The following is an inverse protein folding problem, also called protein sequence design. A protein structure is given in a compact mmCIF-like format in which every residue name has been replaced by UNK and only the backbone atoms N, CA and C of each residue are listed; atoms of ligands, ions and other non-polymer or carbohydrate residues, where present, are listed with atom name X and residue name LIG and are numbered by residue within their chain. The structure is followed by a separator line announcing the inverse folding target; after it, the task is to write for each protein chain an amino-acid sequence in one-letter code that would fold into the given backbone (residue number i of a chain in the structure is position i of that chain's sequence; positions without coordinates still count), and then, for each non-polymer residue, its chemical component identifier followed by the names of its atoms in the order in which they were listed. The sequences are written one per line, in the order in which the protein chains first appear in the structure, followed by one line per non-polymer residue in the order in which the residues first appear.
data_IF_311071424973
#
_entry.id   IF_311071424973
#
_cell.length_a   1.000
_cell.length_b   1.000
_cell.length_c   1.000
_cell.angle_alpha   90.00
_cell.angle_beta   90.00
_cell.angle_gamma   90.00
#
_symmetry.space_group_name_H-M   'P 1'
#
loop_
_entity.id
_entity.type
_entity.pdbx_description
1 polymer ?
#
# COMPACT_ATOMS: atom_id res chain seq x y z
N UNK A 1 10.20 14.37 0.62
CA UNK A 1 8.63 14.70 0.73
C UNK A 1 7.46 14.91 0.21
N UNK A 2 6.58 15.05 0.10
CA UNK A 2 5.52 14.97 -0.79
C UNK A 2 4.44 15.13 0.21
N UNK A 3 3.80 16.07 0.29
CA UNK A 3 2.23 16.93 1.01
C UNK A 3 1.63 17.61 -0.15
N UNK A 4 0.25 17.43 -0.18
CA UNK A 4 -0.83 17.50 -0.73
C UNK A 4 -0.73 17.38 -2.58
N UNK A 5 0.29 16.28 -2.54
CA UNK A 5 0.15 15.63 -3.68
C UNK A 5 -0.52 15.21 -4.03
N UNK A 6 -1.26 14.57 -5.64
CA UNK A 6 -2.04 13.46 -6.31
C UNK A 6 -0.72 12.71 -7.32
N UNK A 7 -1.43 11.55 -6.88
CA UNK A 7 -0.43 10.58 -8.23
C UNK A 7 -1.66 9.57 -8.63
N UNK A 8 -1.76 9.66 -10.23
CA UNK A 8 -3.16 8.81 -10.49
C UNK A 8 -2.35 8.51 -11.85
N UNK A 9 -3.73 7.59 -12.38
CA UNK A 9 -3.43 7.37 -13.83
C UNK A 9 -2.57 7.19 -14.75
N UNK A 10 -1.42 6.57 -13.61
CA UNK A 10 -0.12 5.67 -13.93
C UNK A 10 -0.45 4.34 -14.68
N UNK A 11 0.20 3.73 -15.62
CA UNK A 11 0.61 2.27 -15.62
C UNK A 11 2.13 2.13 -15.48
N UNK A 12 2.66 0.86 -15.36
CA UNK A 12 3.92 0.35 -15.12
C UNK A 12 4.07 -1.26 -14.68
N UNK A 13 4.87 -1.82 -15.09
CA UNK A 13 5.53 -3.08 -14.23
C UNK A 13 4.62 -3.61 -13.23
N UNK A 14 5.61 -2.34 -12.71
CA UNK A 14 5.73 -2.24 -10.96
C UNK A 14 5.74 -1.15 -10.49
N UNK A 15 4.95 -0.49 -9.09
CA UNK A 15 5.13 0.34 -8.47
C UNK A 15 4.57 1.72 -9.84
N UNK A 16 3.24 1.50 -9.48
CA UNK A 16 2.95 2.26 -10.89
C UNK A 16 2.52 3.69 -10.54
N UNK A 17 2.25 3.64 -9.49
CA UNK A 17 1.99 5.41 -8.47
C UNK A 17 3.77 6.07 -7.88
N UNK A 18 4.23 4.83 -6.92
CA UNK A 18 5.51 5.16 -6.81
C UNK A 18 6.18 3.76 -6.23
N UNK A 19 7.43 3.65 -6.92
CA UNK A 19 8.78 2.32 -6.38
C UNK A 19 9.78 3.29 -5.53
N UNK A 20 9.99 2.45 -4.61
CA UNK A 20 11.15 2.89 -3.41
C UNK A 20 11.93 1.69 -3.65
N UNK A 21 12.92 2.21 -3.91
CA UNK A 21 14.38 1.08 -3.63
C UNK A 21 15.67 1.63 -3.00
N UNK A 22 15.81 1.15 -1.32
CA UNK A 22 16.59 1.39 -0.57
C UNK A 22 16.56 3.14 -0.08
N UNK A 23 15.29 3.55 0.05
CA UNK A 23 15.51 5.02 0.06
C UNK A 23 14.23 5.51 1.21
N UNK A 24 14.17 6.51 1.66
CA UNK A 24 12.86 7.30 2.40
C UNK A 24 11.83 8.27 1.86
N UNK A 25 10.73 7.98 2.28
CA UNK A 25 9.78 8.49 1.62
C UNK A 25 8.98 9.04 2.65
N UNK A 26 8.51 10.33 3.11
CA UNK A 26 7.74 10.89 4.13
C UNK A 26 6.29 11.60 3.03
N UNK A 27 5.30 11.27 3.06
CA UNK A 27 3.72 11.40 2.02
C UNK A 27 2.94 11.82 3.74
N UNK A 28 2.91 12.99 3.21
CA UNK A 28 1.30 13.87 4.26
C UNK A 28 0.48 14.32 3.08
N UNK A 29 -0.68 14.45 3.44
CA UNK A 29 -2.28 14.72 3.06
C UNK A 29 -2.16 14.35 1.92
N UNK A 30 -1.56 13.72 1.53
CA UNK A 30 -1.73 12.96 -0.08
C UNK A 30 -2.17 11.58 -1.01
N UNK A 31 -3.08 11.60 -2.27
CA UNK A 31 -3.85 10.51 -2.45
C UNK A 31 -2.95 9.77 -3.44
N UNK A 32 -2.94 8.67 -3.15
CA UNK A 32 -2.28 8.16 -4.50
C UNK A 32 -3.48 6.78 -4.87
N UNK A 33 -4.40 7.18 -6.24
CA UNK A 33 -5.37 6.36 -6.95
C UNK A 33 -5.55 6.14 -8.52
N UNK A 34 -5.94 5.18 -8.84
CA UNK A 34 -6.22 4.74 -10.57
C UNK A 34 -4.89 4.57 -10.89
N UNK A 35 -4.05 3.95 -10.25
CA UNK A 35 -2.87 3.24 -10.77
C UNK A 35 -2.94 1.77 -11.01
N UNK A 36 -2.76 1.74 -12.25
CA UNK A 36 -2.29 0.13 -12.39
C UNK A 36 -0.95 -0.05 -12.74
N UNK A 37 -0.81 -1.31 -11.98
CA UNK A 37 0.59 -2.19 -12.22
C UNK A 37 0.18 -3.59 -12.75
N UNK A 38 1.35 -3.93 -13.95
CA UNK A 38 0.96 -5.00 -14.66
C UNK A 38 0.97 -6.35 -13.91
N UNK A 39 2.48 -6.26 -12.85
CA UNK A 39 3.03 -6.94 -12.00
C UNK A 39 2.38 -6.78 -10.54
N UNK A 40 3.26 -6.08 -10.12
CA UNK A 40 3.09 -5.81 -8.28
C UNK A 40 3.02 -4.59 -8.00
N UNK A 41 2.26 -3.85 -6.83
CA UNK A 41 2.43 -3.17 -6.52
C UNK A 41 1.54 -2.22 -6.96
N UNK A 42 0.37 -1.93 -7.42
CA UNK A 42 -0.38 -1.23 -7.83
C UNK A 42 -0.53 0.52 -7.90
N UNK A 43 -0.50 0.76 -6.37
CA UNK A 43 0.00 2.11 -6.07
C UNK A 43 1.32 2.37 -5.74
N UNK A 44 1.97 1.18 -4.56
CA UNK A 44 3.05 1.30 -4.09
C UNK A 44 4.36 -0.17 -4.15
N UNK A 45 4.96 -0.10 -4.43
CA UNK A 45 6.40 -0.87 -4.24
C UNK A 45 7.34 -0.41 -3.50
N UNK A 46 7.83 -0.89 -2.55
CA UNK A 46 8.87 -0.81 -1.24
C UNK A 46 9.92 -1.70 -1.07
N UNK A 47 10.86 -1.53 -1.71
CA UNK A 47 12.14 -2.45 -1.61
C UNK A 47 13.30 -2.31 -1.10
N UNK A 48 13.36 -2.58 0.25
CA UNK A 48 14.16 -2.58 1.19
C UNK A 48 14.19 -0.51 1.65
N UNK A 49 13.16 -0.25 1.48
CA UNK A 49 12.95 1.55 1.71
C UNK A 49 12.37 1.87 2.64
N UNK A 50 12.14 2.76 3.40
CA UNK A 50 10.86 3.33 4.60
C UNK A 50 10.12 4.60 4.09
N UNK A 51 8.77 4.01 4.46
CA UNK A 51 7.90 4.74 3.62
C UNK A 51 6.79 5.58 5.08
N UNK A 52 6.76 6.52 5.76
CA UNK A 52 5.87 7.29 6.31
C UNK A 52 4.71 8.05 6.05
N UNK A 53 3.40 7.87 5.87
CA UNK A 53 2.61 7.85 5.85
C UNK A 53 1.57 8.54 6.73
N UNK A 54 1.07 10.16 6.88
CA UNK A 54 0.14 10.69 7.51
C UNK A 54 -0.88 11.96 6.99
N UNK A 55 -2.15 11.20 7.51
CA UNK A 55 -3.41 12.02 6.64
C UNK A 55 -3.62 11.06 5.36
N UNK A 56 -2.99 10.26 4.57
CA UNK A 56 -2.79 9.85 3.37
C UNK A 56 -4.16 8.97 2.99
N UNK A 57 -3.96 9.05 1.27
CA UNK A 57 -5.36 8.23 1.18
C UNK A 57 -4.68 7.17 -0.17
N UNK A 58 -4.68 5.91 0.34
CA UNK A 58 -4.41 4.97 -1.01
C UNK A 58 -5.89 4.25 -1.29
N UNK A 59 -6.47 4.47 -3.02
CA UNK A 59 -7.18 3.87 -3.30
C UNK A 59 -7.18 3.67 -4.62
N UNK A 60 -8.56 2.69 -5.47
CA UNK A 60 -8.64 2.99 -6.03
C UNK A 60 -7.48 2.27 -7.81
N UNK A 61 -6.64 1.44 -6.96
CA UNK A 61 -5.33 0.87 -7.44
C UNK A 61 -5.85 -0.24 -8.01
N UNK A 62 -4.75 -0.80 -9.18
CA UNK A 62 -4.93 -2.39 -9.39
C UNK A 62 -4.04 -2.78 -10.27
N UNK A 63 -3.45 -3.83 -9.55
CA UNK A 63 -2.27 -5.11 -10.24
C UNK A 63 -2.99 -6.15 -10.50
N UNK A 64 -2.22 -7.76 -10.96
CA UNK A 64 -2.34 -8.34 -10.96
C UNK A 64 -2.01 -9.27 -9.35
N UNK A 65 -1.34 -8.60 -9.05
CA UNK A 65 -0.68 -8.61 -7.71
C UNK A 65 -0.09 -7.60 -6.90
N UNK A 66 -0.68 -7.56 -5.16
CA UNK A 66 -0.49 -6.39 -4.65
C UNK A 66 -0.78 -5.11 -4.83
N UNK A 67 -2.19 -4.84 -5.27
CA UNK A 67 -2.98 -3.77 -5.64
C UNK A 67 -2.63 -2.73 -5.15
N UNK A 68 -2.80 -2.13 -3.81
CA UNK A 68 -2.36 -1.07 -2.66
C UNK A 68 -0.42 -0.99 -2.83
N UNK A 69 -0.41 -2.27 -1.67
CA UNK A 69 1.51 -2.10 -1.01
C UNK A 69 1.79 -3.21 -1.61
N UNK A 70 2.87 -3.62 -1.74
CA UNK A 70 3.91 -4.35 -1.83
C UNK A 70 4.78 -3.83 -0.51
N UNK A 71 5.48 -4.53 0.41
CA UNK A 71 6.44 -4.11 1.43
C UNK A 71 7.09 -5.55 1.35
N UNK A 72 8.62 -5.41 0.38
CA UNK A 72 9.64 -6.06 0.92
C UNK A 72 11.23 -5.85 1.38
N UNK A 73 10.97 -6.48 2.52
CA UNK A 73 12.01 -6.05 3.80
C UNK A 73 11.92 -4.64 3.74
N UNK A 74 10.97 -3.75 3.35
CA UNK A 74 11.05 -2.42 3.38
C UNK A 74 10.35 -2.22 5.23
N UNK A 75 10.33 -0.88 5.68
CA UNK A 75 9.18 -0.31 6.42
C UNK A 75 8.10 0.63 6.09
N UNK A 76 7.12 0.29 6.69
CA UNK A 76 5.94 1.29 5.91
C UNK A 76 5.05 1.72 7.56
N UNK A 77 4.90 2.88 7.85
CA UNK A 77 4.18 3.99 8.60
C UNK A 77 3.14 4.41 8.30
N UNK A 78 1.41 3.64 8.13
CA UNK A 78 0.45 4.57 7.89
C UNK A 78 -0.17 4.94 9.70
N UNK A 79 -0.30 6.20 9.73
CA UNK A 79 -1.00 7.10 10.38
C UNK A 79 -2.16 8.02 10.00
N UNK A 80 -3.63 7.97 10.58
CA UNK A 80 -4.20 8.16 9.90
C UNK A 80 -5.05 8.74 8.59
N UNK A 81 -4.69 7.13 8.20
CA UNK A 81 -4.56 7.00 6.52
C UNK A 81 -5.72 6.02 6.30
N UNK A 82 -5.84 5.37 4.85
CA UNK A 82 -6.75 4.74 4.65
C UNK A 82 -6.29 3.88 2.98
N UNK A 83 -6.26 2.67 3.12
CA UNK A 83 -6.14 2.12 1.98
C UNK A 83 -7.31 1.27 1.34
N UNK A 84 -8.02 1.81 0.57
CA UNK A 84 -9.29 1.32 0.54
C UNK A 84 -9.72 0.88 -1.27
N UNK A 85 -10.62 -0.18 -1.60
CA UNK A 85 -11.03 -0.11 -3.32
C UNK A 85 -9.85 -0.57 -3.63
N UNK A 86 -8.70 -1.31 -3.64
CA UNK A 86 -7.94 -1.78 -4.32
C UNK A 86 -8.11 -2.77 -4.33
N UNK A 87 -7.32 -3.40 -6.01
CA UNK A 87 -8.57 -4.32 -6.56
C UNK A 87 -6.87 -5.12 -7.54
N UNK A 88 -6.17 -6.46 -6.56
CA UNK A 88 -5.58 -7.38 -7.24
C UNK A 88 -6.62 -8.71 -8.22
N UNK A 89 -5.96 -8.51 -9.17
CA UNK A 89 -6.26 -9.99 -10.10
C UNK A 89 -6.04 -11.22 -8.79
N UNK A 90 -5.43 -11.47 -8.57
CA UNK A 90 -4.53 -12.74 -8.00
C UNK A 90 -4.35 -12.77 -6.43
N UNK A 91 -3.15 -11.88 -6.18
CA UNK A 91 -2.96 -11.84 -4.47
C UNK A 91 -3.66 -11.16 -3.61
N UNK A 92 -2.95 -10.06 -3.52
CA UNK A 92 -3.38 -8.88 -2.15
C UNK A 92 -3.96 -7.99 -2.88
N UNK A 93 -5.22 -7.50 -2.17
CA UNK A 93 -5.63 -6.18 -3.00
C UNK A 93 -5.10 -5.07 -1.76
N UNK A 94 -5.12 -4.98 -0.81
CA UNK A 94 -4.54 -3.79 0.45
C UNK A 94 -3.05 -4.11 0.14
N UNK A 95 -2.65 -5.05 1.48
CA UNK A 95 -1.17 -4.43 1.98
C UNK A 95 -0.27 -5.95 2.03
N UNK A 96 0.30 -6.46 1.12
CA UNK A 96 1.42 -7.63 1.19
C UNK A 96 2.74 -6.87 2.16
N UNK A 97 3.08 -7.69 2.92
CA UNK A 97 4.01 -8.05 3.80
C UNK A 97 5.07 -9.12 3.40
N UNK A 98 5.91 -8.74 3.22
CA UNK A 98 6.98 -10.16 2.65
C UNK A 98 8.47 -9.53 3.38
N UNK A 99 8.52 -9.89 4.59
CA UNK A 99 9.84 -10.07 5.66
C UNK A 99 10.17 -8.67 6.20
N UNK A 100 9.16 -7.71 5.44
CA UNK A 100 9.58 -6.34 6.14
C UNK A 100 8.58 -5.57 7.75
N UNK A 101 8.45 -4.76 8.09
CA UNK A 101 7.79 -4.28 9.09
C UNK A 101 6.58 -3.13 8.78
N UNK A 102 5.34 -3.43 9.27
CA UNK A 102 4.55 -2.63 8.97
C UNK A 102 3.81 -2.00 10.75
N UNK A 103 3.65 -0.73 10.76
CA UNK A 103 2.85 -0.14 11.55
C UNK A 103 1.55 0.79 11.28
N UNK A 104 0.49 0.52 11.90
CA UNK A 104 -0.56 0.72 11.50
C UNK A 104 -1.92 1.46 12.58
N UNK A 105 -1.92 2.93 12.69
CA UNK A 105 -2.80 3.10 13.56
C UNK A 105 -3.67 4.49 13.11
N UNK A 106 -4.92 4.43 13.99
CA UNK A 106 -5.55 4.95 13.55
C UNK A 106 -6.22 5.05 11.79
N UNK A 107 -5.87 4.20 11.48
CA UNK A 107 -5.91 3.87 10.00
C UNK A 107 -7.21 3.35 9.50
N UNK A 108 -7.76 2.65 8.66
CA UNK A 108 -8.71 1.78 7.86
C UNK A 108 -7.85 1.62 6.33
N UNK A 109 -7.82 -0.10 6.77
CA UNK A 109 -8.26 -0.90 5.25
C UNK A 109 -9.34 -1.83 5.11
N UNK A 110 -9.55 -1.33 3.92
CA UNK A 110 -11.15 -1.68 3.93
C UNK A 110 -11.42 -1.41 2.10
N UNK A 111 -12.61 -2.28 2.06
CA UNK A 111 -13.05 -2.74 0.34
C UNK A 111 -11.87 -3.17 -0.61
N UNK A 112 -11.21 -3.62 0.30
CA UNK A 112 -9.94 -4.14 -0.75
C UNK A 112 -10.45 -5.47 -1.43
N UNK A 113 -9.54 -5.59 -2.41
CA UNK A 113 -10.52 -7.08 -2.82
C UNK A 113 -9.08 -8.02 -4.05
N UNK A 114 -9.25 -8.94 -3.64
CA UNK A 114 -8.01 -10.42 -4.52
C UNK A 114 -8.63 -11.61 -3.99
N UNK A 115 -8.05 -12.47 -4.94
CA UNK A 115 -8.63 -14.06 -5.09
C UNK A 115 -8.10 -14.53 -4.25
N UNK A 116 -7.09 -14.28 -3.30
CA UNK A 116 -6.05 -14.98 -2.04
C UNK A 116 -6.79 -14.12 -0.40
N UNK A 117 -6.11 -12.95 -0.86
CA UNK A 117 -6.15 -12.26 0.42
C UNK A 117 -6.09 -10.71 0.12
N UNK A 118 -8.20 -10.08 0.41
CA UNK A 118 -8.17 -8.85 0.23
C UNK A 118 -7.67 -7.33 1.03
N UNK A 119 -7.82 -8.16 2.02
CA UNK A 119 -7.28 -6.72 3.16
C UNK A 119 -5.57 -6.70 3.17
N UNK A 120 -5.03 -7.74 4.05
CA UNK A 120 -3.42 -7.81 4.70
C UNK A 120 -3.20 -9.15 4.68
N UNK A 121 -1.82 -9.39 4.02
CA UNK A 121 -1.35 -10.57 4.22
C UNK A 121 0.05 -10.13 4.67
N UNK A 122 0.54 -10.80 5.69
CA UNK A 122 1.63 -10.97 6.39
C UNK A 122 2.60 -12.30 6.37
N UNK A 123 3.76 -11.97 5.17
CA UNK A 123 4.08 -13.44 4.72
C UNK A 123 5.36 -13.57 6.11
N UNK A 124 6.01 -12.56 6.87
CA UNK A 124 7.21 -12.64 7.57
C UNK A 124 7.03 -11.41 8.29
N UNK A 125 7.65 -11.08 9.11
CA UNK A 125 8.44 -9.65 9.64
C UNK A 125 7.05 -8.84 10.66
N UNK A 126 7.64 -7.82 10.86
CA UNK A 126 6.66 -7.25 11.97
C UNK A 126 5.81 -6.70 11.18
N UNK A 127 4.67 -6.75 12.24
CA UNK A 127 3.26 -6.21 11.89
C UNK A 127 2.47 -5.59 13.17
N UNK A 128 2.41 -4.38 13.67
CA UNK A 128 1.69 -3.96 14.51
C UNK A 128 0.52 -3.04 14.04
N UNK A 129 -0.87 -2.93 15.12
CA UNK A 129 -1.88 -2.22 14.35
C UNK A 129 -2.60 -2.14 15.77
N UNK A 130 -2.79 -0.30 15.55
CA UNK A 130 -3.67 -0.39 17.02
C UNK A 130 -4.74 1.04 16.22
N UNK A 131 -5.97 0.79 17.34
CA UNK A 131 -6.96 1.76 17.00
C UNK A 131 -7.37 2.29 15.59
N UNK A 132 -7.27 0.50 14.51
CA UNK A 132 -7.50 0.82 13.29
C UNK A 132 -8.07 -0.38 12.75
N UNK A 133 -9.09 0.22 11.74
CA UNK A 133 -10.32 -1.25 11.28
C UNK A 133 -9.83 -1.61 9.78
N UNK A 134 -9.86 -2.80 10.36
CA UNK A 134 -9.53 -3.55 9.04
C UNK A 134 -11.10 -4.54 8.59
N UNK A 135 -12.00 -4.02 7.66
CA UNK A 135 -13.11 -4.52 7.48
C UNK A 135 -13.46 -4.64 6.14
N UNK A 136 -14.82 -5.38 5.53
CA UNK A 136 -15.12 -5.23 4.48
C UNK A 136 -14.10 -5.46 2.73
N UNK A 137 -13.20 -6.23 3.18
CA UNK A 137 -12.14 -7.20 2.55
C UNK A 137 -12.41 -8.23 1.59
#
# INVERSE_FOLDING_TARGET
MLDHVIIKNNAANQGAGIRLDDCELNMSHSIIHNNSAVNEGGAIHNSFGTINMTDCAIKENKADNYAAIYNYYGTITLKNSSITNNIAASETGGIYNENGSIFITNSTIGNNSANYYAGIYNKGGMMYISHSTIAEN
#
